data_IF_778908905058
#
_entry.id   IF_778908905058
#
_cell.length_a   1.000
_cell.length_b   1.000
_cell.length_c   1.000
_cell.angle_alpha   90.00
_cell.angle_beta   90.00
_cell.angle_gamma   90.00
#
_symmetry.space_group_name_H-M   'P 1'
#
loop_
_entity.id
_entity.type
_entity.pdbx_description
1 polymer ?
#
# COMPACT_ATOMS: atom_id res chain seq x y z
N UNK A 1 -7.02 24.07 12.46
CA UNK A 1 -5.78 23.77 11.52
C UNK A 1 -5.42 25.00 11.66
N UNK A 2 -4.24 24.95 12.32
CA UNK A 2 -3.31 26.30 12.79
C UNK A 2 -2.31 26.34 11.24
N UNK A 3 -2.41 27.01 10.92
CA UNK A 3 -1.19 27.18 9.62
C UNK A 3 0.10 27.57 10.55
N UNK A 4 0.88 27.14 10.73
CA UNK A 4 1.94 27.16 11.33
C UNK A 4 2.78 28.14 10.28
N UNK A 5 3.26 29.59 10.85
CA UNK A 5 3.66 30.77 10.37
C UNK A 5 4.75 30.03 9.60
N UNK A 6 4.76 30.32 8.22
CA UNK A 6 6.15 30.37 7.59
C UNK A 6 7.63 30.94 7.79
N UNK A 7 8.58 30.80 8.84
CA UNK A 7 9.78 31.47 8.69
C UNK A 7 10.50 30.28 7.90
N UNK A 8 10.98 30.63 7.26
CA UNK A 8 11.31 30.06 6.26
C UNK A 8 12.56 31.12 5.67
N UNK A 9 13.95 30.86 5.79
CA UNK A 9 14.87 31.91 5.55
C UNK A 9 15.65 31.27 4.15
N UNK A 10 15.12 30.33 3.75
CA UNK A 10 16.05 29.48 2.34
C UNK A 10 14.94 29.24 1.69
N UNK A 11 14.69 29.59 0.30
CA UNK A 11 14.03 28.75 -1.11
C UNK A 11 13.56 27.30 -0.51
N UNK A 12 15.18 26.65 -0.48
CA UNK A 12 15.27 25.04 -0.73
C UNK A 12 14.64 24.32 0.54
N UNK A 13 14.73 25.14 1.31
CA UNK A 13 13.94 24.91 2.64
C UNK A 13 12.83 24.62 2.97
N UNK A 14 11.94 25.87 2.37
CA UNK A 14 10.56 25.81 2.39
C UNK A 14 9.47 24.74 1.04
N UNK A 15 10.75 24.86 0.45
CA UNK A 15 10.95 23.40 -1.21
C UNK A 15 10.55 22.56 -0.21
N UNK A 16 11.54 21.61 0.35
CA UNK A 16 11.74 21.08 1.07
C UNK A 16 10.02 20.27 2.27
N UNK A 17 10.37 21.69 2.91
CA UNK A 17 8.91 21.38 3.88
C UNK A 17 7.52 21.33 3.32
N UNK A 18 7.63 22.10 1.96
CA UNK A 18 6.17 21.91 1.64
C UNK A 18 6.14 20.08 0.71
N UNK A 19 6.84 19.44 0.62
CA UNK A 19 7.00 18.60 -0.53
C UNK A 19 6.79 17.53 0.59
N UNK A 20 7.43 17.76 1.78
CA UNK A 20 6.99 16.89 3.29
C UNK A 20 5.89 16.77 3.36
N UNK A 21 4.90 18.09 3.19
CA UNK A 21 3.51 18.24 3.45
C UNK A 21 2.66 17.33 2.82
N UNK A 22 2.77 17.37 1.13
CA UNK A 22 2.31 16.82 0.02
C UNK A 22 2.08 15.37 0.22
N UNK A 23 3.45 15.24 0.53
CA UNK A 23 3.53 13.20 1.08
C UNK A 23 2.67 13.13 1.63
N UNK A 24 2.58 13.28 3.29
CA UNK A 24 2.13 13.37 4.49
C UNK A 24 0.47 13.80 4.01
N UNK A 25 -0.08 14.78 3.34
CA UNK A 25 -1.62 15.21 3.17
C UNK A 25 -1.96 13.76 1.92
N UNK A 26 -1.05 13.46 1.07
CA UNK A 26 -1.41 11.97 -0.05
C UNK A 26 -1.51 10.57 1.00
N UNK A 27 -0.60 10.49 1.83
CA UNK A 27 -0.58 9.03 2.81
C UNK A 27 -2.02 9.38 3.48
N UNK A 28 -1.82 10.42 3.69
CA UNK A 28 -3.52 10.70 4.64
C UNK A 28 -4.59 10.10 3.93
N UNK A 29 -4.88 10.44 2.76
CA UNK A 29 -5.56 10.03 1.92
C UNK A 29 -5.45 8.32 1.18
N UNK A 30 -4.89 7.85 1.05
CA UNK A 30 -4.58 7.02 0.65
C UNK A 30 -4.52 5.78 1.85
N UNK A 31 -4.21 6.24 3.31
CA UNK A 31 -4.63 5.33 4.23
C UNK A 31 -6.36 5.28 4.09
N UNK A 32 -6.94 6.66 4.28
CA UNK A 32 -8.89 6.35 3.79
C UNK A 32 -9.29 5.51 3.18
N UNK A 33 -8.39 6.03 2.07
CA UNK A 33 -8.87 5.05 0.82
C UNK A 33 -9.10 3.49 1.38
N UNK A 34 -7.97 2.84 1.90
CA UNK A 34 -7.86 1.67 2.08
C UNK A 34 -8.54 1.46 3.80
N UNK A 35 -8.75 2.65 4.63
CA UNK A 35 -9.74 1.57 5.45
C UNK A 35 -11.21 1.39 4.95
N UNK A 36 -11.71 1.97 3.62
CA UNK A 36 -13.04 2.26 3.38
C UNK A 36 -12.83 0.14 2.59
N UNK A 37 -11.21 0.26 1.53
CA UNK A 37 -11.29 -0.88 0.87
C UNK A 37 -11.43 -2.00 1.98
N UNK A 38 -10.43 -1.94 3.17
CA UNK A 38 -10.79 -3.07 4.77
C UNK A 38 -11.98 -3.28 5.29
N UNK A 39 -12.92 -2.17 5.06
CA UNK A 39 -13.93 -2.33 5.73
C UNK A 39 -15.33 -2.81 4.84
N UNK A 40 -15.18 -2.71 3.58
CA UNK A 40 -15.54 -3.63 1.99
C UNK A 40 -15.76 -4.97 2.81
N UNK A 41 -14.06 -5.20 2.69
CA UNK A 41 -13.29 -6.62 2.52
C UNK A 41 -14.04 -7.60 3.75
N UNK A 42 -14.04 -6.36 5.33
CA UNK A 42 -14.93 -7.24 6.12
C UNK A 42 -16.29 -7.21 5.85
N UNK A 43 -17.41 -6.65 5.26
CA UNK A 43 -18.27 -6.83 5.41
C UNK A 43 -18.88 -7.53 4.04
N UNK A 44 -17.82 -8.01 3.25
CA UNK A 44 -18.36 -8.80 2.16
C UNK A 44 -18.90 -8.03 0.75
N UNK A 45 -18.33 -6.61 1.15
CA UNK A 45 -19.25 -5.60 0.26
C UNK A 45 -18.52 -5.05 -1.12
N UNK A 46 -18.74 -5.88 -2.37
CA UNK A 46 -18.02 -5.67 -3.16
C UNK A 46 -18.11 -4.87 -4.37
N UNK A 47 -19.32 -4.01 -4.19
CA UNK A 47 -19.56 -2.82 -5.28
C UNK A 47 -18.74 -1.98 -4.98
N UNK A 48 -18.09 -1.46 -6.09
CA UNK A 48 -17.17 0.10 -6.39
C UNK A 48 -15.31 -0.77 -5.80
N UNK A 49 -15.19 -2.09 -5.66
CA UNK A 49 -14.04 -2.59 -5.75
C UNK A 49 -13.05 -2.03 -6.62
N UNK A 50 -13.14 -2.09 -7.76
CA UNK A 50 -12.57 -1.54 -8.90
C UNK A 50 -12.44 -0.05 -9.23
N UNK A 51 -13.56 0.56 -8.54
CA UNK A 51 -13.18 2.11 -8.32
C UNK A 51 -12.36 2.37 -7.27
N UNK A 52 -12.34 1.73 -5.84
CA UNK A 52 -11.52 1.68 -5.23
C UNK A 52 -10.26 1.31 -5.55
N UNK A 53 -9.42 0.69 -5.99
CA UNK A 53 -8.43 -0.25 -7.07
C UNK A 53 -7.85 0.61 -7.63
N UNK A 54 -8.54 1.69 -8.72
CA UNK A 54 -7.94 2.48 -9.53
C UNK A 54 -7.60 3.61 -8.84
N UNK A 55 -8.36 4.38 -7.87
CA UNK A 55 -7.61 5.53 -7.14
C UNK A 55 -6.86 4.75 -5.94
N UNK A 56 -6.50 3.95 -5.71
CA UNK A 56 -5.47 3.36 -4.93
C UNK A 56 -4.17 3.48 -5.40
N UNK A 57 -4.01 2.79 -7.03
CA UNK A 57 -3.38 3.04 -8.15
C UNK A 57 -2.74 4.46 -8.23
N UNK A 58 -4.09 5.57 -8.61
CA UNK A 58 -3.62 6.68 -8.58
C UNK A 58 -3.16 7.17 -7.69
N UNK A 59 -3.18 7.08 -6.26
CA UNK A 59 -2.22 7.28 -5.16
C UNK A 59 -1.04 6.79 -5.28
N UNK A 60 -0.71 5.68 -5.58
CA UNK A 60 0.57 4.76 -5.42
C UNK A 60 1.33 6.00 -6.58
N UNK A 61 0.74 6.43 -7.83
CA UNK A 61 1.45 6.82 -9.15
C UNK A 61 1.83 8.30 -8.44
N UNK A 62 1.07 9.09 -7.73
CA UNK A 62 1.60 10.36 -7.47
C UNK A 62 2.10 10.43 -6.57
N UNK A 63 2.28 9.21 -5.18
CA UNK A 63 3.38 8.99 -4.37
C UNK A 63 4.96 8.65 -4.69
N UNK A 64 5.04 7.87 -5.80
CA UNK A 64 5.82 7.63 -6.60
C UNK A 64 6.57 9.09 -7.23
N UNK A 65 6.08 9.83 -7.69
CA UNK A 65 6.34 11.09 -8.66
C UNK A 65 6.59 12.04 -6.99
N UNK A 66 5.90 12.24 -6.31
CA UNK A 66 6.60 12.51 -4.83
C UNK A 66 7.76 12.48 -4.28
N UNK A 67 7.86 11.36 -4.02
CA UNK A 67 9.14 10.79 -3.73
C UNK A 67 10.25 11.06 -4.33
N UNK A 68 10.05 10.81 -5.87
CA UNK A 68 11.07 11.30 -7.20
C UNK A 68 11.50 12.72 -6.93
N UNK A 69 10.61 13.87 -6.79
CA UNK A 69 10.53 15.37 -6.24
C UNK A 69 11.55 15.90 -4.95
N UNK A 70 10.89 15.08 -4.29
CA UNK A 70 11.49 15.06 -2.48
C UNK A 70 13.02 14.74 -2.84
N UNK A 71 13.24 13.34 -3.48
CA UNK A 71 14.88 13.30 -3.55
C UNK A 71 15.89 14.10 -4.49
N UNK A 72 15.00 14.49 -5.49
CA UNK A 72 15.16 15.87 -5.95
C UNK A 72 15.84 16.73 -5.15
N UNK A 73 14.86 17.56 -4.67
CA UNK A 73 15.20 18.65 -4.05
C UNK A 73 16.10 18.18 -2.59
N UNK A 74 15.65 17.06 -1.87
CA UNK A 74 16.75 17.16 -0.84
C UNK A 74 18.37 16.94 -1.67
N UNK A 75 18.57 16.29 -2.71
CA UNK A 75 20.04 16.58 -3.30
C UNK A 75 20.18 17.45 -3.55
N UNK A 76 19.15 18.55 -4.13
CA UNK A 76 19.87 19.91 -4.22
C UNK A 76 20.20 20.43 -2.90
N UNK A 77 19.38 20.30 -1.59
CA UNK A 77 19.88 21.46 -0.94
C UNK A 77 20.94 20.78 -0.18
N UNK A 78 21.30 19.54 -0.36
CA UNK A 78 22.22 18.52 -0.16
C UNK A 78 23.65 19.23 -0.75
N UNK A 79 23.72 20.02 -1.99
CA UNK A 79 24.69 20.00 -2.84
C UNK A 79 24.57 21.81 -1.94
N UNK A 80 24.09 22.76 -2.17
CA UNK A 80 23.96 24.15 -1.36
C UNK A 80 24.21 24.41 0.01
N UNK A 81 24.38 23.18 0.95
CA UNK A 81 24.63 22.84 2.38
C UNK A 81 26.73 22.17 2.05
N UNK A 82 26.47 21.88 0.87
CA UNK A 82 28.63 21.87 1.04
C UNK A 82 28.93 20.27 1.08
N UNK A 83 27.39 19.27 1.02
CA UNK A 83 27.69 17.80 1.02
C UNK A 83 28.15 17.63 -0.83
N UNK A 84 29.31 16.58 -0.86
CA UNK A 84 29.43 15.85 -1.76
C UNK A 84 28.76 14.59 -2.69
N UNK A 85 28.27 13.95 -1.49
CA UNK A 85 27.44 12.56 -1.60
C UNK A 85 26.36 12.63 -1.83
N UNK A 86 25.69 12.06 -3.20
CA UNK A 86 24.45 12.29 -3.34
C UNK A 86 23.80 11.01 -2.67
N UNK A 87 24.13 10.58 -1.48
CA UNK A 87 23.06 9.61 -0.92
C UNK A 87 23.17 10.33 0.71
N UNK A 88 23.04 11.23 0.97
CA UNK A 88 22.88 11.54 2.43
C UNK A 88 21.67 11.30 3.16
N UNK A 89 21.63 10.75 4.38
CA UNK A 89 20.44 10.78 5.42
C UNK A 89 20.09 12.18 5.62
N UNK A 90 18.85 12.25 6.17
CA UNK A 90 17.79 13.01 6.39
C UNK A 90 18.56 13.73 7.68
N UNK A 91 18.80 12.64 8.47
CA UNK A 91 19.48 13.49 10.15
C UNK A 91 20.69 13.70 9.77
N UNK A 92 21.85 13.75 9.15
CA UNK A 92 23.11 13.94 8.33
C UNK A 92 22.78 15.69 7.52
N UNK A 93 21.60 15.87 7.16
CA UNK A 93 21.31 16.77 6.21
C UNK A 93 20.91 18.27 7.13
N UNK A 94 19.68 17.62 8.35
CA UNK A 94 19.34 18.42 9.20
C UNK A 94 20.36 18.70 10.48
N UNK A 95 21.81 18.22 10.28
CA UNK A 95 22.61 18.87 11.14
C UNK A 95 23.10 20.41 10.82
N UNK A 96 23.15 20.61 9.73
CA UNK A 96 23.47 22.20 8.50
C UNK A 96 22.37 23.47 8.43
N UNK A 97 21.24 22.59 8.65
CA UNK A 97 20.03 23.35 8.98
C UNK A 97 20.26 24.42 10.36
N UNK A 98 19.53 25.73 10.00
CA UNK A 98 19.05 26.62 10.80
C UNK A 98 17.71 26.10 11.81
N UNK A 99 18.16 26.36 13.08
CA UNK A 99 17.00 25.61 14.67
C UNK A 99 15.73 25.27 14.65
N UNK A 100 15.19 26.29 14.09
CA UNK A 100 13.65 26.22 13.75
C UNK A 100 13.29 25.43 12.35
N UNK A 101 13.83 25.75 11.53
CA UNK A 101 13.61 24.43 10.10
C UNK A 101 14.50 22.98 10.11
N UNK A 102 15.12 23.11 10.72
CA UNK A 102 15.38 21.30 11.76
C UNK A 102 14.22 20.81 12.52
N UNK A 103 13.89 21.83 13.01
CA UNK A 103 12.71 21.13 14.55
C UNK A 103 11.47 20.70 12.93
N UNK A 104 11.14 21.80 12.51
CA UNK A 104 10.14 21.77 11.48
C UNK A 104 10.27 20.45 10.26
N UNK A 105 11.30 20.72 10.09
CA UNK A 105 11.86 19.35 8.87
C UNK A 105 11.64 17.99 9.84
N UNK A 106 12.34 17.91 10.22
CA UNK A 106 13.01 16.62 11.72
C UNK A 106 11.06 15.89 12.20
N UNK A 107 10.47 17.28 12.30
CA UNK A 107 9.01 16.84 13.28
C UNK A 107 8.25 16.35 11.87
N UNK A 108 8.05 16.74 10.40
CA UNK A 108 7.20 16.70 9.29
C UNK A 108 7.62 15.08 8.81
N UNK A 109 9.27 14.82 8.85
CA UNK A 109 9.79 13.62 7.99
C UNK A 109 9.57 12.44 9.44
N UNK A 110 9.49 12.65 10.66
CA UNK A 110 9.00 11.70 11.59
C UNK A 110 7.62 11.40 11.33
N UNK A 111 6.39 12.50 10.82
CA UNK A 111 5.31 12.48 11.07
C UNK A 111 4.93 10.78 9.95
N UNK A 112 5.50 11.63 8.56
CA UNK A 112 5.83 10.74 7.18
C UNK A 112 6.12 9.08 7.78
N UNK A 113 7.09 9.15 8.49
CA UNK A 113 7.90 7.74 8.32
C UNK A 113 6.98 6.89 9.56
N UNK A 114 5.73 7.59 10.80
CA UNK A 114 5.05 7.10 11.29
C UNK A 114 4.04 6.63 10.45
N UNK A 115 3.21 7.49 9.50
CA UNK A 115 1.89 7.29 8.67
C UNK A 115 2.48 6.50 7.49
N UNK A 116 3.61 5.68 7.14
CA UNK A 116 4.29 5.19 5.82
C UNK A 116 4.31 4.02 6.94
N UNK A 117 4.66 3.66 8.28
CA UNK A 117 4.65 2.14 9.23
C UNK A 117 3.30 2.04 9.11
N UNK A 118 2.02 3.05 9.46
CA UNK A 118 0.82 2.67 9.48
C UNK A 118 -0.02 1.57 8.86
N UNK A 119 0.13 2.83 7.18
CA UNK A 119 -0.45 2.23 6.03
C UNK A 119 0.58 1.09 5.84
N UNK A 120 1.34 0.29 5.90
CA UNK A 120 2.04 -0.58 5.96
C UNK A 120 1.71 -1.76 6.63
N UNK A 121 1.43 -1.55 7.82
CA UNK A 121 0.62 -2.35 8.77
C UNK A 121 -0.60 -2.57 8.84
N UNK A 122 -1.66 -1.75 8.46
CA UNK A 122 -3.00 -2.04 8.06
C UNK A 122 -3.10 -2.75 6.96
N UNK A 123 -2.13 -2.62 6.10
CA UNK A 123 -1.56 -3.87 4.48
C UNK A 123 -1.60 -5.04 4.89
N UNK A 124 -1.00 -5.30 5.78
CA UNK A 124 -0.48 -6.36 6.38
C UNK A 124 -1.32 -7.22 7.33
N UNK A 125 -2.05 -6.87 8.03
CA UNK A 125 -3.48 -7.27 8.61
C UNK A 125 -4.60 -7.42 7.51
N UNK A 126 -4.91 -6.46 6.53
CA UNK A 126 -6.17 -6.92 5.34
C UNK A 126 -5.54 -8.10 4.69
N UNK A 127 -4.19 -8.41 4.27
CA UNK A 127 -3.71 -9.38 3.59
C UNK A 127 -3.13 -10.77 4.11
N UNK A 128 -3.27 -10.16 5.84
CA UNK A 128 -3.18 -12.07 6.35
C UNK A 128 -4.68 -12.56 6.41
N UNK A 129 -5.91 -11.20 6.99
CA UNK A 129 -6.90 -11.72 6.88
C UNK A 129 -7.65 -12.31 5.74
N UNK A 130 -7.41 -11.79 4.60
CA UNK A 130 -7.81 -12.47 3.73
C UNK A 130 -6.85 -14.00 3.09
N UNK A 131 -5.76 -13.98 3.57
CA UNK A 131 -5.24 -15.49 3.49
C UNK A 131 -5.98 -16.36 4.73
N UNK A 132 -6.11 -15.85 5.65
CA UNK A 132 -6.54 -16.81 6.69
C UNK A 132 -8.22 -17.19 6.33
N UNK A 133 -8.94 -16.56 5.67
CA UNK A 133 -10.59 -16.59 5.08
C UNK A 133 -10.41 -17.52 4.31
N UNK A 134 -9.38 -17.47 3.12
CA UNK A 134 -9.28 -18.47 2.14
C UNK A 134 -8.78 -19.98 2.29
N UNK A 135 -8.02 -20.12 3.44
CA UNK A 135 -7.47 -21.03 4.09
C UNK A 135 -8.84 -21.84 5.02
N UNK A 136 -9.29 -20.81 5.69
CA UNK A 136 -11.02 -21.45 6.19
C UNK A 136 -11.61 -22.25 5.17
N UNK A 137 -12.15 -21.38 4.18
CA UNK A 137 -13.05 -21.79 3.25
C UNK A 137 -12.67 -22.90 2.14
N UNK A 138 -11.06 -23.20 2.15
CA UNK A 138 -10.55 -24.10 1.47
C UNK A 138 -10.76 -25.48 2.73
N UNK A 139 -10.72 -25.29 3.60
CA UNK A 139 -10.43 -26.37 4.94
C UNK A 139 -12.16 -26.61 5.28
N UNK A 140 -12.85 -25.48 5.05
CA UNK A 140 -14.28 -25.94 5.19
C UNK A 140 -14.95 -26.80 3.93
N UNK A 141 -14.46 -26.62 2.75
CA UNK A 141 -14.93 -27.07 1.37
C UNK A 141 -14.35 -28.43 1.23
N UNK A 142 -13.06 -28.42 1.72
CA UNK A 142 -12.56 -30.05 1.87
C UNK A 142 -13.43 -30.64 2.99
N UNK A 143 -13.53 -30.29 4.04
CA UNK A 143 -14.49 -31.19 5.08
C UNK A 143 -16.35 -31.53 4.35
N UNK A 144 -16.43 -30.33 4.01
CA UNK A 144 -17.83 -30.64 3.44
C UNK A 144 -18.34 -31.61 2.02
N UNK A 145 -17.03 -31.42 1.18
CA UNK A 145 -16.90 -31.98 -0.22
C UNK A 145 -15.71 -32.78 -0.35
N UNK A 146 -15.77 -33.75 0.30
CA UNK A 146 -14.19 -34.78 1.11
C UNK A 146 -13.99 -35.09 -1.06
N UNK A 147 -15.26 -35.21 -1.92
CA UNK A 147 -15.08 -36.15 -2.89
C UNK A 147 -14.54 -34.95 -4.27
N UNK A 148 -14.33 -33.60 -4.29
CA UNK A 148 -14.63 -32.50 -5.20
C UNK A 148 -13.08 -32.93 -5.57
N UNK A 149 -11.97 -33.66 -4.48
CA UNK A 149 -10.75 -34.45 -5.14
C UNK A 149 -10.89 -35.84 -5.10
N UNK A 150 -11.76 -36.36 -5.44
CA UNK A 150 -11.87 -37.87 -5.38
C UNK A 150 -11.28 -38.44 -6.84
N UNK A 151 -10.08 -39.22 -6.48
CA UNK A 151 -9.17 -39.92 -6.93
C UNK A 151 -10.43 -41.51 -7.60
N UNK A 152 -10.46 -40.60 -8.72
CA UNK A 152 -10.94 -42.46 -9.61
C UNK A 152 -10.31 -42.75 -10.23
N UNK A 153 -10.20 -44.33 -10.04
CA UNK A 153 -9.39 -45.27 -10.17
C UNK A 153 -9.75 -45.81 -11.07
N UNK A 154 -9.34 -46.40 -12.25
CA UNK A 154 -9.54 -47.09 -13.31
C UNK A 154 -9.76 -48.61 -12.97
N UNK A 155 -10.62 -49.59 -13.30
CA UNK A 155 -10.64 -50.96 -13.02
C UNK A 155 -9.37 -51.71 -13.70
N UNK A 156 -8.12 -51.24 -13.76
CA UNK A 156 -6.51 -51.67 -13.73
C UNK A 156 -5.74 -50.94 -12.44
N UNK A 157 -6.45 -50.03 -11.40
CA UNK A 157 -5.87 -49.15 -10.08
C UNK A 157 -5.18 -47.37 -10.88
N UNK A 158 -5.43 -47.65 -11.98
CA UNK A 158 -4.66 -46.16 -12.59
C UNK A 158 -5.84 -44.89 -12.30
N UNK A 159 -5.10 -43.87 -11.67
CA UNK A 159 -5.98 -42.15 -11.37
C UNK A 159 -6.54 -41.99 -12.80
N UNK A 160 -7.41 -41.47 -12.37
CA UNK A 160 -7.97 -41.09 -13.66
C UNK A 160 -9.00 -39.62 -12.90
N UNK A 161 -8.70 -38.60 -13.81
CA UNK A 161 -8.98 -36.71 -13.46
C UNK A 161 -10.79 -37.16 -14.00
N UNK A 162 -11.49 -36.73 -13.49
CA UNK A 162 -12.46 -36.41 -13.90
C UNK A 162 -13.11 -35.35 -14.09
N UNK A 163 -12.64 -34.88 -15.32
CA UNK A 163 -13.16 -33.92 -16.17
C UNK A 163 -14.45 -33.90 -16.40
N UNK A 164 -15.29 -33.20 -15.70
CA UNK A 164 -16.68 -32.47 -15.89
C UNK A 164 -17.59 -33.33 -16.36
N UNK A 165 -18.17 -33.84 -16.02
CA UNK A 165 -20.22 -34.07 -16.58
C UNK A 165 -20.19 -34.56 -18.21
N UNK A 166 -20.26 -35.26 -18.61
CA UNK A 166 -21.01 -35.97 -19.68
C UNK A 166 -22.40 -35.71 -19.77
N UNK A 167 -23.02 -34.68 -19.87
CA UNK A 167 -24.36 -34.70 -19.85
C UNK A 167 -24.93 -35.96 -21.75
N UNK A 168 -25.50 -36.93 -21.40
CA UNK A 168 -26.37 -37.68 -22.69
C UNK A 168 -27.37 -37.05 -22.54
N UNK A 169 -28.11 -36.56 -23.41
CA UNK A 169 -29.53 -36.11 -23.85
C UNK A 169 -30.05 -36.82 -24.86
N UNK A 170 -30.90 -37.85 -24.77
CA UNK A 170 -31.72 -38.75 -24.78
C UNK A 170 -32.65 -37.59 -26.09
N UNK A 171 -32.43 -37.97 -27.45
CA UNK A 171 -33.45 -37.13 -28.28
C UNK A 171 -34.21 -38.71 -28.82
N UNK A 172 -34.88 -38.59 -28.18
CA UNK A 172 -36.38 -39.65 -28.61
C UNK A 172 -37.62 -38.35 -28.65
N UNK A 173 -38.17 -38.37 -29.87
CA UNK A 173 -39.35 -37.78 -29.93
C UNK A 173 -39.76 -37.70 -31.58
#
# INVERSE_FOLDING_TARGET
MEILEMTCVDSKSCECISILQKEIALLERLAAAQDVVSQAVFSRDWTDMDALFKRLEEYSNEFEALEKERTSIFSGLGRELGFEHERLSFYTLATRLEQETRRQMTDLYRRLKLDILKIRLANENLNQYIATNRSVISEFLQAAFPDRKGKLYSRHGREIHAEMRSIVLDRSL
#
